data_IF_142289176527
#
_entry.id   IF_142289176527
#
_cell.length_a   1.000
_cell.length_b   1.000
_cell.length_c   1.000
_cell.angle_alpha   90.00
_cell.angle_beta   90.00
_cell.angle_gamma   90.00
#
_symmetry.space_group_name_H-M   'P 1'
#
loop_
_entity.id
_entity.type
_entity.pdbx_description
1 polymer ?
#
# COMPACT_ATOMS: atom_id res chain seq x y z
N UNK A 1 24.31 5.01 22.13
CA UNK A 1 25.34 4.08 21.41
C UNK A 1 26.22 5.34 20.68
N UNK A 2 27.17 4.22 20.37
CA UNK A 2 28.21 4.77 19.90
C UNK A 2 28.92 4.29 18.78
N UNK A 3 28.52 4.48 17.33
CA UNK A 3 29.10 3.76 16.21
C UNK A 3 29.66 4.07 15.63
N UNK A 4 31.01 3.52 15.78
CA UNK A 4 32.39 3.44 15.54
C UNK A 4 32.25 2.58 14.00
N UNK A 5 32.99 3.03 12.77
CA UNK A 5 32.91 2.66 11.48
C UNK A 5 34.62 3.12 11.11
N UNK A 6 35.32 1.84 10.48
CA UNK A 6 36.59 1.98 10.07
C UNK A 6 36.29 1.03 9.33
N UNK A 7 36.77 1.79 8.22
CA UNK A 7 37.22 0.49 6.67
C UNK A 7 38.87 0.81 6.41
N UNK A 8 39.28 -0.31 6.67
CA UNK A 8 40.85 0.12 6.69
C UNK A 8 40.95 -0.84 5.46
N UNK A 9 42.08 -0.51 4.14
CA UNK A 9 42.38 -1.00 3.02
C UNK A 9 43.73 -1.75 3.65
N UNK A 10 44.63 -2.91 3.77
CA UNK A 10 46.03 -2.82 2.87
C UNK A 10 46.41 -2.47 2.29
N UNK A 11 47.90 -1.61 2.20
CA UNK A 11 48.01 -0.79 1.12
C UNK A 11 48.57 -1.76 -0.15
N UNK A 12 48.28 -1.64 -0.71
CA UNK A 12 48.39 -2.49 -2.26
C UNK A 12 49.93 -1.78 -3.13
N UNK A 13 50.87 -3.10 -3.26
CA UNK A 13 51.67 -2.65 -4.24
C UNK A 13 52.34 -3.11 -5.87
N UNK A 14 50.94 -3.30 -6.07
CA UNK A 14 51.23 -3.45 -7.54
C UNK A 14 51.74 -2.02 -8.35
N UNK A 15 52.12 -2.61 -9.27
CA UNK A 15 52.58 -2.02 -10.35
C UNK A 15 51.79 -0.37 -10.84
N UNK A 16 50.26 -1.09 -11.31
CA UNK A 16 49.38 -0.26 -11.46
C UNK A 16 48.58 1.01 -10.45
N UNK A 17 48.67 0.19 -9.16
CA UNK A 17 48.49 0.88 -7.86
C UNK A 17 49.82 2.36 -7.69
N UNK A 18 51.09 1.85 -7.51
CA UNK A 18 51.92 2.62 -7.67
C UNK A 18 51.87 3.44 -8.56
N UNK A 19 51.75 3.06 -9.44
CA UNK A 19 51.64 4.03 -10.87
C UNK A 19 50.24 5.27 -10.85
N UNK A 20 48.94 4.95 -10.37
CA UNK A 20 48.22 5.40 -9.86
C UNK A 20 48.59 6.20 -8.56
N UNK A 21 48.82 5.75 -7.46
CA UNK A 21 49.65 6.44 -6.32
C UNK A 21 50.83 7.48 -6.59
N UNK A 22 51.75 7.79 -7.98
CA UNK A 22 52.54 8.28 -8.52
C UNK A 22 51.86 9.57 -8.94
N UNK A 23 50.97 9.40 -10.09
CA UNK A 23 50.06 9.86 -11.47
C UNK A 23 49.40 11.21 -10.23
N UNK A 24 48.99 10.66 -9.36
CA UNK A 24 47.36 11.54 -8.79
C UNK A 24 48.40 12.05 -7.56
N UNK A 25 49.15 11.63 -7.19
CA UNK A 25 49.61 11.97 -5.59
C UNK A 25 49.07 11.42 -4.37
N UNK A 26 48.66 10.37 -4.72
CA UNK A 26 47.48 9.70 -3.65
C UNK A 26 48.30 8.60 -2.81
N UNK A 27 48.36 9.03 -1.19
CA UNK A 27 48.87 8.68 -0.27
C UNK A 27 48.60 6.62 0.01
N UNK A 28 47.61 6.84 0.19
CA UNK A 28 46.54 5.66 0.73
C UNK A 28 45.17 5.45 -0.43
N UNK A 29 45.12 4.37 -0.19
CA UNK A 29 43.85 3.61 -0.99
C UNK A 29 42.29 3.93 -0.32
N UNK A 30 42.14 5.28 0.42
CA UNK A 30 41.76 5.88 1.38
C UNK A 30 41.35 4.89 3.12
N UNK A 31 41.90 4.85 4.19
CA UNK A 31 41.13 4.60 4.86
C UNK A 31 40.19 5.70 5.63
N UNK A 32 38.94 5.22 5.68
CA UNK A 32 37.79 5.68 6.25
C UNK A 32 37.07 5.22 7.43
N UNK A 33 37.23 6.36 8.53
CA UNK A 33 36.76 6.10 9.72
C UNK A 33 35.92 7.31 9.85
N UNK A 34 34.49 6.88 10.74
CA UNK A 34 33.18 7.56 11.27
C UNK A 34 32.80 7.17 12.46
N UNK A 35 32.67 8.18 13.01
CA UNK A 35 31.91 8.18 14.72
C UNK A 35 30.53 8.46 14.43
N UNK A 36 29.54 7.83 14.94
CA UNK A 36 28.25 8.22 14.55
C UNK A 36 27.77 8.14 16.11
N UNK A 37 26.96 9.29 16.71
CA UNK A 37 26.71 9.13 18.32
C UNK A 37 24.78 9.33 17.46
N UNK A 38 24.13 8.01 18.52
CA UNK A 38 23.14 7.64 18.10
C UNK A 38 22.21 7.03 19.89
N UNK A 39 22.04 8.14 20.42
CA UNK A 39 21.64 8.20 21.81
C UNK A 39 20.20 7.22 21.63
N UNK A 40 19.81 6.53 21.30
CA UNK A 40 18.94 5.69 21.16
C UNK A 40 18.30 4.10 22.06
N UNK A 41 19.67 4.06 22.70
CA UNK A 41 19.59 3.05 24.16
C UNK A 41 18.97 3.63 25.28
N UNK A 42 18.12 2.22 25.36
CA UNK A 42 17.08 2.48 26.49
C UNK A 42 15.31 3.45 26.42
N UNK A 43 15.65 4.29 24.94
CA UNK A 43 14.34 4.62 24.61
C UNK A 43 13.53 4.27 23.93
N UNK A 44 11.89 4.16 23.75
CA UNK A 44 10.94 3.56 23.07
C UNK A 44 11.23 3.82 22.10
N UNK A 45 11.21 3.38 20.91
CA UNK A 45 11.50 3.64 19.51
C UNK A 45 10.99 2.09 18.89
N UNK A 46 10.25 2.49 17.33
CA UNK A 46 10.58 1.25 16.51
C UNK A 46 10.59 1.86 15.03
N UNK A 47 10.76 3.29 14.78
CA UNK A 47 11.28 2.95 13.72
C UNK A 47 12.73 4.15 13.78
N UNK A 48 14.06 3.81 12.89
CA UNK A 48 15.12 4.72 13.00
C UNK A 48 15.08 4.95 11.60
N UNK A 49 15.66 6.06 11.16
CA UNK A 49 16.12 6.46 9.54
C UNK A 49 17.33 7.13 9.58
N UNK A 50 18.66 6.50 8.82
CA UNK A 50 19.47 7.62 8.49
C UNK A 50 19.78 7.68 7.12
N UNK A 51 19.76 8.61 7.04
CA UNK A 51 19.85 9.91 5.88
C UNK A 51 21.21 10.10 5.39
N UNK A 52 21.30 10.58 3.88
CA UNK A 52 22.88 11.23 3.30
C UNK A 52 23.11 10.83 2.19
N UNK A 53 24.59 11.46 1.72
CA UNK A 53 24.72 11.11 0.43
C UNK A 53 25.08 9.82 -0.14
N UNK A 54 24.97 9.08 -1.27
CA UNK A 54 25.98 8.15 -1.61
C UNK A 54 27.43 8.23 -0.96
N UNK A 55 27.90 7.03 -0.47
CA UNK A 55 29.12 6.94 -0.02
C UNK A 55 28.99 7.54 1.64
N UNK A 56 28.24 8.14 2.13
CA UNK A 56 28.25 8.53 3.61
C UNK A 56 28.56 7.48 4.44
N UNK A 57 28.75 6.57 4.02
CA UNK A 57 28.56 5.10 5.16
C UNK A 57 27.18 4.37 5.94
N UNK A 58 26.23 5.36 5.35
CA UNK A 58 24.53 4.82 6.13
C UNK A 58 24.46 3.18 5.71
N UNK A 59 25.05 2.34 5.23
CA UNK A 59 25.31 0.82 5.17
C UNK A 59 26.12 0.37 6.10
N UNK A 60 26.95 0.91 6.83
CA UNK A 60 27.93 0.39 7.32
C UNK A 60 27.87 1.01 8.65
N UNK A 61 27.43 2.15 9.13
CA UNK A 61 26.56 2.48 11.13
C UNK A 61 25.32 1.35 10.58
N UNK A 62 24.62 1.61 9.47
CA UNK A 62 22.97 0.57 9.85
C UNK A 62 23.47 -1.11 10.22
N UNK A 63 24.59 -1.68 9.88
CA UNK A 63 24.88 -2.89 10.16
C UNK A 63 25.33 -2.74 10.99
N UNK A 64 25.58 -2.37 12.33
CA UNK A 64 25.97 -1.87 13.41
C UNK A 64 25.50 -1.55 14.23
N UNK A 65 24.49 -1.09 13.96
CA UNK A 65 23.52 -1.13 14.57
C UNK A 65 22.41 -1.94 16.08
N UNK A 66 21.95 -3.67 14.69
CA UNK A 66 21.90 -4.39 14.91
C UNK A 66 22.97 -5.23 14.86
N UNK A 67 23.92 -5.65 15.47
CA UNK A 67 24.45 -7.12 15.43
C UNK A 67 24.06 -8.30 15.02
N UNK A 68 22.90 -8.98 15.64
CA UNK A 68 21.83 -9.91 15.47
C UNK A 68 21.40 -10.11 14.15
N UNK A 69 21.74 -8.51 13.35
CA UNK A 69 20.25 -8.42 12.31
C UNK A 69 21.28 -8.50 10.65
N UNK A 70 21.13 -9.12 9.71
CA UNK A 70 21.51 -8.91 8.37
C UNK A 70 20.61 -7.34 7.88
N UNK A 71 21.54 -6.60 7.10
CA UNK A 71 20.75 -5.91 5.67
C UNK A 71 19.63 -6.69 5.34
N UNK A 72 18.51 -6.51 5.32
CA UNK A 72 17.39 -6.89 4.96
C UNK A 72 17.22 -6.70 3.38
N UNK A 73 17.32 -7.45 2.39
CA UNK A 73 17.13 -7.01 0.98
C UNK A 73 15.85 -7.32 0.40
N UNK A 74 14.87 -6.47 0.00
CA UNK A 74 13.55 -5.93 -0.49
C UNK A 74 13.33 -7.26 -1.70
N UNK A 75 14.32 -7.11 -2.65
CA UNK A 75 13.82 -7.95 -3.93
C UNK A 75 15.15 -9.19 -4.22
N UNK A 76 15.41 -9.65 -2.76
CA UNK A 76 15.91 -11.17 -2.52
C UNK A 76 15.22 -12.24 -2.47
N UNK A 77 15.46 -13.54 -2.61
CA UNK A 77 15.10 -14.45 -2.38
C UNK A 77 13.33 -14.98 -2.56
N UNK A 78 13.07 -14.24 -3.37
CA UNK A 78 12.05 -14.36 -4.26
C UNK A 78 11.57 -15.49 -5.41
N UNK A 79 11.03 -16.57 -5.40
CA UNK A 79 10.70 -17.72 -6.63
C UNK A 79 10.30 -16.80 -7.89
N UNK A 80 11.31 -17.54 -8.72
CA UNK A 80 10.62 -17.37 -10.16
C UNK A 80 9.48 -17.59 -10.83
N UNK A 81 8.99 -19.28 -10.06
CA UNK A 81 8.32 -20.12 -10.40
C UNK A 81 6.87 -19.90 -10.04
N UNK A 82 6.48 -18.49 -8.84
CA UNK A 82 5.59 -18.61 -8.08
C UNK A 82 5.08 -17.36 -7.63
N UNK A 83 3.85 -17.25 -7.51
CA UNK A 83 3.39 -15.34 -7.36
C UNK A 83 3.87 -14.82 -6.05
N UNK A 84 3.92 -13.59 -5.83
CA UNK A 84 3.96 -13.04 -4.74
C UNK A 84 4.17 -13.42 -3.71
N UNK A 85 2.31 -13.84 -3.59
CA UNK A 85 1.16 -14.07 -2.56
C UNK A 85 1.68 -15.26 -1.78
N UNK A 86 2.16 -16.19 -2.58
CA UNK A 86 2.65 -17.55 -2.39
C UNK A 86 4.22 -17.64 -1.31
N UNK A 87 5.42 -15.85 -2.26
CA UNK A 87 6.57 -16.24 -1.97
C UNK A 87 6.34 -15.54 -0.20
N UNK A 88 5.10 -14.47 0.19
CA UNK A 88 4.78 -13.99 1.39
C UNK A 88 4.73 -14.82 2.44
N UNK A 89 5.72 -14.79 3.19
CA UNK A 89 5.23 -15.94 4.48
C UNK A 89 4.37 -16.99 4.31
N UNK A 90 5.16 -18.09 3.72
CA UNK A 90 4.26 -19.19 2.63
C UNK A 90 4.07 -20.50 4.19
N UNK A 91 4.55 -20.46 4.96
CA UNK A 91 3.39 -21.33 6.31
C UNK A 91 2.58 -20.27 7.01
N UNK A 92 2.30 -19.22 6.54
CA UNK A 92 1.58 -18.01 7.32
C UNK A 92 -0.11 -17.83 7.08
N UNK A 93 -0.79 -17.12 7.65
CA UNK A 93 -2.00 -17.28 6.83
C UNK A 93 -2.37 -16.76 5.66
N UNK A 94 -3.21 -17.07 5.20
CA UNK A 94 -3.54 -15.95 3.46
C UNK A 94 -4.47 -14.80 4.17
N UNK A 95 -5.15 -14.37 5.11
CA UNK A 95 -5.83 -13.41 5.08
C UNK A 95 -4.30 -12.59 5.78
N UNK A 96 -3.72 -12.56 6.20
CA UNK A 96 -2.79 -11.86 6.89
C UNK A 96 -1.64 -11.46 5.54
N UNK A 97 -1.27 -12.06 5.06
CA UNK A 97 -0.58 -11.62 3.77
C UNK A 97 -1.25 -10.92 3.10
N UNK A 98 -2.71 -11.76 2.31
CA UNK A 98 -3.02 -10.13 1.56
C UNK A 98 -3.49 -8.98 2.02
N UNK A 99 -3.78 -8.86 3.52
CA UNK A 99 -4.08 -7.81 4.12
C UNK A 99 -2.56 -6.93 4.27
N UNK A 100 -1.43 -7.79 4.55
CA UNK A 100 -0.32 -6.54 4.41
C UNK A 100 0.05 -6.13 3.43
N UNK A 101 -0.21 -7.12 2.30
CA UNK A 101 -0.07 -6.26 0.70
C UNK A 101 -0.56 -5.03 0.47
N UNK A 102 -2.00 -5.01 1.30
CA UNK A 102 -3.07 -4.24 0.79
C UNK A 102 -2.75 -2.86 1.58
N UNK A 103 -2.15 -3.38 2.79
CA UNK A 103 -1.77 -2.53 4.10
C UNK A 103 -0.33 -1.40 3.78
N UNK A 104 0.39 -2.20 2.76
CA UNK A 104 1.81 -1.27 2.00
C UNK A 104 1.19 -0.58 1.08
N UNK A 105 -0.42 -0.79 0.69
CA UNK A 105 -0.61 -0.10 -0.56
C UNK A 105 -0.58 -0.65 -1.87
N UNK A 106 -0.39 -2.42 -1.87
CA UNK A 106 -0.36 -3.31 -3.13
C UNK A 106 -1.87 -3.97 -3.40
N UNK A 107 -2.53 -2.84 -3.74
CA UNK A 107 -4.09 -3.22 -3.71
C UNK A 107 -4.51 -3.97 -5.08
N UNK A 108 -3.86 -3.90 -5.72
CA UNK A 108 -3.69 -4.05 -7.42
C UNK A 108 -3.45 -6.15 -7.19
N UNK A 109 -4.93 -7.02 -7.21
CA UNK A 109 -5.26 -8.10 -7.11
C UNK A 109 -4.30 -8.95 -8.15
N UNK A 110 -4.70 -8.39 -9.45
CA UNK A 110 -3.56 -9.04 -10.41
C UNK A 110 -1.64 -8.93 -10.20
N UNK A 111 -1.64 -8.34 -9.51
CA UNK A 111 -0.42 -8.07 -9.33
C UNK A 111 -0.06 -9.01 -8.37
N UNK A 112 -0.48 -9.32 -7.32
CA UNK A 112 -0.24 -10.71 -6.38
C UNK A 112 -0.17 -11.96 -6.92
N UNK A 113 -0.74 -12.15 -8.54
CA UNK A 113 -0.73 -13.49 -8.75
C UNK A 113 0.44 -13.56 -9.73
N UNK A 114 1.35 -12.49 -9.93
CA UNK A 114 2.79 -12.65 -10.28
C UNK A 114 3.90 -12.96 -10.04
N UNK A 115 4.73 -13.64 -10.55
CA UNK A 115 6.10 -13.75 -10.43
C UNK A 115 6.57 -12.47 -10.07
N UNK A 116 7.60 -12.05 -8.89
CA UNK A 116 8.46 -10.79 -8.18
C UNK A 116 8.98 -10.37 -9.42
N UNK A 117 9.74 -11.03 -10.32
CA UNK A 117 10.02 -10.30 -11.66
C UNK A 117 9.86 -9.71 -12.28
N UNK A 118 8.37 -9.89 -12.90
CA UNK A 118 7.07 -9.25 -14.15
C UNK A 118 6.88 -8.00 -12.90
N UNK A 119 6.84 -8.01 -12.12
CA UNK A 119 6.45 -6.64 -11.16
C UNK A 119 7.27 -5.21 -11.92
N UNK A 120 6.62 -4.01 -11.56
CA UNK A 120 7.37 -2.89 -12.01
C UNK A 120 8.11 -2.72 -10.27
N UNK A 121 8.51 -1.49 -11.04
CA UNK A 121 9.77 -1.35 -9.12
C UNK A 121 8.69 -0.86 -8.19
N UNK A 122 8.26 -0.03 -8.75
CA UNK A 122 6.98 0.52 -7.52
C UNK A 122 6.22 -0.94 -6.91
N UNK A 123 5.69 -1.80 -7.72
CA UNK A 123 5.28 -3.04 -7.15
C UNK A 123 5.69 -3.88 -5.81
N UNK A 124 7.51 -4.30 -6.62
CA UNK A 124 8.52 -4.81 -6.02
C UNK A 124 8.79 -4.15 -4.73
N UNK A 125 8.70 -2.65 -4.82
CA UNK A 125 9.23 -2.18 -3.67
C UNK A 125 8.24 -2.73 -2.62
N UNK A 126 6.73 -2.56 -2.79
CA UNK A 126 5.23 -2.46 -1.57
C UNK A 126 5.39 -3.77 -1.53
N UNK A 127 5.79 -4.88 -2.69
CA UNK A 127 6.11 -6.65 -2.19
C UNK A 127 6.89 -7.00 -1.17
N UNK A 128 8.10 -6.28 -1.58
CA UNK A 128 9.46 -6.41 -0.67
C UNK A 128 8.83 -6.10 1.07
N UNK A 129 7.97 -4.84 1.10
CA UNK A 129 7.86 -4.22 2.74
C UNK A 129 6.88 -4.82 3.30
N UNK A 130 5.23 -5.40 2.29
CA UNK A 130 5.03 -6.42 2.47
C UNK A 130 5.02 -7.66 3.54
N UNK A 131 6.32 -8.29 2.91
CA UNK A 131 6.94 -9.66 2.84
C UNK A 131 7.79 -9.31 4.55
N UNK A 132 8.39 -8.17 4.61
CA UNK A 132 9.24 -7.65 5.68
C UNK A 132 8.15 -7.24 6.70
N UNK A 133 7.14 -7.11 6.54
CA UNK A 133 6.37 -6.63 7.65
C UNK A 133 5.35 -7.38 7.86
N UNK A 134 5.53 -9.08 7.22
CA UNK A 134 4.67 -10.29 7.58
C UNK A 134 5.62 -11.25 8.00
N UNK A 135 6.84 -10.87 7.66
CA UNK A 135 8.04 -12.04 8.60
C UNK A 135 8.09 -11.37 10.02
N UNK A 136 8.14 -9.80 10.31
CA UNK A 136 8.27 -8.98 11.33
C UNK A 136 9.26 -9.57 12.60
N UNK A 137 10.51 -9.18 11.58
CA UNK A 137 11.99 -9.75 12.68
C UNK A 137 11.72 -8.94 13.69
N UNK A 138 12.31 -9.12 14.84
CA UNK A 138 12.83 -8.41 16.23
C UNK A 138 13.64 -7.29 15.85
N UNK A 139 14.77 -6.96 15.07
CA UNK A 139 15.10 -6.13 14.53
C UNK A 139 15.79 -6.35 12.79
N UNK A 140 15.46 -5.56 12.56
CA UNK A 140 15.84 -5.30 10.93
C UNK A 140 16.71 -4.27 10.42
N UNK A 141 17.62 -4.09 9.59
CA UNK A 141 18.42 -2.91 8.80
C UNK A 141 17.71 -3.25 7.27
N UNK A 142 16.91 -1.76 6.56
CA UNK A 142 16.77 -1.84 5.38
C UNK A 142 17.81 -0.80 4.48
N UNK A 143 18.59 -1.50 3.51
CA UNK A 143 19.18 -0.56 2.63
C UNK A 143 18.78 -0.03 1.23
N UNK A 144 18.97 1.14 0.72
CA UNK A 144 18.69 1.83 -0.58
C UNK A 144 16.89 1.80 -0.15
N UNK A 145 16.32 2.04 0.72
CA UNK A 145 15.16 2.57 1.10
C UNK A 145 14.52 3.38 0.28
N UNK A 146 13.74 3.32 -0.64
CA UNK A 146 13.26 3.88 -2.07
C UNK A 146 14.13 5.06 -2.92
N UNK A 147 15.08 3.85 -2.87
CA UNK A 147 16.20 4.73 -4.07
C UNK A 147 15.94 4.37 -5.56
N UNK A 148 15.10 3.71 -5.60
CA UNK A 148 14.75 2.71 -7.46
C UNK A 148 13.20 2.99 -7.41
N UNK A 149 12.50 3.79 -7.20
CA UNK A 149 10.93 4.46 -7.16
C UNK A 149 10.98 5.81 -7.03
N UNK A 150 9.75 5.64 -8.02
CA UNK A 150 9.71 7.48 -8.29
C UNK A 150 8.83 7.48 -7.01
N UNK A 151 9.07 9.46 -6.53
CA UNK A 151 8.88 9.74 -5.19
C UNK A 151 8.03 9.79 -4.67
N UNK A 152 6.81 9.50 -5.38
CA UNK A 152 5.44 9.82 -4.90
C UNK A 152 4.82 8.43 -4.54
N UNK A 153 4.99 7.56 -5.03
CA UNK A 153 5.18 5.76 -4.97
C UNK A 153 6.21 5.88 -3.36
N UNK A 154 7.06 6.36 -3.07
CA UNK A 154 8.39 6.33 -2.05
C UNK A 154 7.55 7.16 -1.18
N UNK A 155 6.78 8.52 -0.71
CA UNK A 155 6.66 9.09 0.18
C UNK A 155 4.85 8.35 0.25
N UNK A 156 4.14 7.47 -0.05
CA UNK A 156 3.03 7.34 -0.19
C UNK A 156 3.32 5.38 1.08
N UNK A 157 4.44 4.81 0.10
CA UNK A 157 4.59 3.44 0.41
C UNK A 157 5.42 3.75 2.13
N UNK A 158 6.35 4.50 1.88
CA UNK A 158 6.58 4.91 3.23
C UNK A 158 5.43 5.50 4.37
N UNK A 159 4.80 6.35 4.62
CA UNK A 159 3.33 6.41 5.14
C UNK A 159 2.70 5.04 5.47
N UNK A 160 2.52 4.19 4.55
CA UNK A 160 1.63 2.91 4.28
C UNK A 160 2.76 1.70 5.25
N UNK A 161 3.68 2.15 5.15
CA UNK A 161 4.98 1.18 5.93
C UNK A 161 5.01 1.42 7.45
N UNK A 162 5.18 2.82 7.47
CA UNK A 162 5.08 3.19 8.91
C UNK A 162 4.10 2.79 9.58
N UNK A 163 2.90 3.42 9.37
CA UNK A 163 1.46 2.88 9.64
C UNK A 163 1.39 1.86 10.38
N UNK A 164 1.98 0.14 9.20
CA UNK A 164 1.36 -1.05 9.23
C UNK A 164 2.85 -1.78 10.27
N UNK A 165 3.81 -1.13 10.58
CA UNK A 165 5.04 -1.35 11.21
C UNK A 165 4.89 -0.86 12.61
N UNK A 166 4.32 0.34 12.83
CA UNK A 166 3.74 0.35 14.36
C UNK A 166 3.15 -0.19 14.96
N UNK A 167 1.82 -0.97 14.52
CA UNK A 167 0.51 -1.96 15.14
C UNK A 167 1.43 -3.04 15.62
N UNK A 168 2.51 -3.42 15.77
CA UNK A 168 2.75 -4.47 16.86
C UNK A 168 4.67 -4.33 16.79
N UNK A 169 5.44 -5.40 17.48
CA UNK A 169 6.46 -5.60 17.91
C UNK A 169 7.92 -5.37 16.57
N UNK A 170 8.95 -5.15 17.35
CA UNK A 170 9.79 -4.79 16.47
C UNK A 170 10.83 -3.33 16.22
N UNK A 171 12.07 -3.57 15.97
CA UNK A 171 12.42 -2.03 15.91
C UNK A 171 13.13 -2.18 14.11
N UNK A 172 13.40 -1.45 13.23
CA UNK A 172 13.44 -1.49 11.84
C UNK A 172 14.58 0.42 11.68
N UNK A 173 16.20 -0.36 11.32
CA UNK A 173 16.55 0.94 10.62
C UNK A 173 16.42 1.12 9.80
N UNK A 174 16.10 1.98 8.90
CA UNK A 174 16.12 2.25 7.21
C UNK A 174 16.64 3.21 6.62
N UNK A 175 17.78 3.05 5.82
CA UNK A 175 18.90 3.68 5.30
C UNK A 175 18.19 4.23 3.83
N UNK A 176 18.59 5.82 3.69
CA UNK A 176 18.00 6.49 2.46
C UNK A 176 18.98 7.53 1.56
N UNK A 177 18.71 8.04 0.84
CA UNK A 177 19.60 8.76 -0.01
C UNK A 177 18.85 9.69 -0.04
N UNK A 178 17.16 9.63 -0.01
CA UNK A 178 16.32 10.89 0.31
C UNK A 178 15.61 11.00 1.22
N UNK A 179 15.94 12.62 1.52
CA UNK A 179 15.30 13.39 2.78
C UNK A 179 13.55 13.45 2.11
N UNK A 180 12.72 13.75 1.54
CA UNK A 180 11.36 13.97 1.12
C UNK A 180 10.71 13.06 1.94
N UNK A 181 11.21 11.63 2.02
CA UNK A 181 10.52 10.61 3.07
C UNK A 181 10.38 10.56 4.30
N UNK A 182 11.07 11.86 4.95
CA UNK A 182 10.71 11.78 6.52
C UNK A 182 9.53 12.55 7.09
N UNK A 183 9.31 13.26 5.85
CA UNK A 183 7.66 13.94 6.72
C UNK A 183 6.34 12.81 6.58
N UNK A 184 6.37 11.36 5.59
CA UNK A 184 5.83 10.18 5.39
C UNK A 184 6.11 9.38 6.15
N UNK A 185 7.34 9.00 6.04
CA UNK A 185 7.77 7.92 7.22
C UNK A 185 7.10 8.03 8.59
N UNK A 186 7.60 9.40 8.95
CA UNK A 186 7.65 10.09 10.32
C UNK A 186 8.18 8.94 11.45
N UNK A 187 9.58 9.13 10.96
CA UNK A 187 10.53 8.09 11.62
C UNK A 187 10.74 8.62 13.65
N UNK A 188 11.05 8.09 14.64
CA UNK A 188 10.88 8.50 15.63
C UNK A 188 12.37 8.95 16.07
N UNK A 189 13.36 8.41 14.92
CA UNK A 189 14.59 9.55 15.33
C UNK A 189 15.04 9.44 13.67
N UNK A 190 16.56 10.22 13.19
CA UNK A 190 16.54 10.80 12.40
C UNK A 190 18.29 10.73 12.41
N UNK A 191 19.26 9.89 11.66
CA UNK A 191 20.63 10.37 11.67
C UNK A 191 20.95 11.00 10.36
N UNK A 192 21.81 11.82 10.18
CA UNK A 192 22.11 12.80 8.84
C UNK A 192 23.61 12.18 8.80
N UNK A 193 23.70 11.55 8.19
CA UNK A 193 25.19 11.14 7.71
C UNK A 193 26.25 12.32 7.03
N UNK A 194 25.69 13.32 6.42
CA UNK A 194 26.35 14.41 5.81
C UNK A 194 26.64 15.37 6.98
N UNK A 195 25.53 15.90 7.84
CA UNK A 195 26.05 16.54 8.83
C UNK A 195 26.68 15.63 9.85
N UNK A 196 26.82 14.71 10.75
CA UNK A 196 26.92 13.76 11.73
C UNK A 196 25.61 14.22 12.48
N UNK A 197 24.46 14.58 12.32
CA UNK A 197 23.49 15.19 13.43
C UNK A 197 22.79 14.45 13.80
N UNK A 198 22.22 13.92 14.87
CA UNK A 198 21.21 13.21 15.13
C UNK A 198 20.03 13.91 16.24
N UNK A 199 19.25 13.61 15.38
CA UNK A 199 18.01 14.05 16.03
C UNK A 199 16.20 13.66 16.34
N UNK A 200 15.61 13.75 17.39
CA UNK A 200 14.36 13.22 17.84
C UNK A 200 13.46 14.17 17.09
N UNK A 201 12.57 12.84 16.21
CA UNK A 201 11.44 13.85 15.76
C UNK A 201 10.25 13.83 16.47
N UNK A 202 10.54 15.63 17.36
CA UNK A 202 8.91 16.21 18.27
C UNK A 202 8.25 15.32 17.62
N UNK A 203 6.92 15.43 18.76
CA UNK A 203 5.89 14.60 18.23
C UNK A 203 4.72 15.63 17.50
N UNK A 204 5.45 16.92 17.65
CA UNK A 204 4.41 17.85 16.73
C UNK A 204 4.58 17.87 15.64
N UNK A 205 5.04 17.11 15.07
CA UNK A 205 5.42 17.21 13.21
C UNK A 205 4.14 16.32 12.60
N UNK A 206 3.14 16.85 12.67
CA UNK A 206 2.36 16.10 11.73
C UNK A 206 2.58 15.78 10.38
N UNK A 207 1.78 14.48 9.89
CA UNK A 207 2.05 14.00 8.45
C UNK A 207 1.83 15.39 7.50
N UNK A 208 2.34 15.22 6.38
CA UNK A 208 1.77 16.65 5.19
C UNK A 208 -0.52 16.55 5.47
N UNK A 209 -0.73 17.23 5.79
CA UNK A 209 -1.96 17.90 5.51
C UNK A 209 -2.58 17.74 3.86
N UNK A 210 -3.05 16.27 3.38
CA UNK A 210 -3.58 16.41 2.30
C UNK A 210 -5.29 16.42 2.31
N UNK A 211 -5.01 17.98 0.77
CA UNK A 211 -6.90 18.27 0.43
C UNK A 211 -6.96 17.15 -0.52
N UNK A 212 -8.30 16.55 -0.33
CA UNK A 212 -8.87 15.94 -1.68
C UNK A 212 -10.08 16.58 -1.97
N UNK A 213 -10.14 17.09 -2.83
CA UNK A 213 -11.38 17.79 -3.79
C UNK A 213 -11.83 16.66 -4.33
N UNK A 214 -13.47 17.04 -4.25
CA UNK A 214 -14.19 16.02 -5.13
C UNK A 214 -14.97 16.41 -6.01
N UNK A 215 -15.02 16.03 -7.27
CA UNK A 215 -15.99 16.72 -8.37
C UNK A 215 -16.40 15.30 -8.83
N UNK A 216 -17.78 15.67 -9.30
CA UNK A 216 -19.07 15.19 -9.63
C UNK A 216 -18.61 15.09 -11.60
N UNK A 217 -18.50 13.79 -12.05
CA UNK A 217 -17.96 14.19 -13.84
C UNK A 217 -18.56 12.75 -14.10
N UNK A 218 -18.43 13.32 -15.95
CA UNK A 218 -19.08 12.11 -16.78
C UNK A 218 -18.75 10.63 -16.72
N UNK A 219 -19.50 9.51 -16.43
CA UNK A 219 -18.93 8.68 -16.76
C UNK A 219 -17.58 8.19 -17.78
N UNK A 220 -17.74 8.88 -19.08
CA UNK A 220 -16.37 8.78 -19.79
C UNK A 220 -15.02 9.09 -19.44
N UNK A 221 -14.80 9.91 -17.90
CA UNK A 221 -13.86 9.41 -17.24
C UNK A 221 -13.22 8.73 -16.58
N UNK A 222 -14.18 7.30 -16.26
CA UNK A 222 -14.23 6.13 -15.62
C UNK A 222 -12.77 4.86 -16.50
N UNK A 223 -13.36 5.26 -17.59
CA UNK A 223 -12.41 4.08 -18.84
C UNK A 223 -11.29 5.05 -19.58
N UNK A 224 -11.18 6.36 -19.23
CA UNK A 224 -9.96 7.19 -19.34
C UNK A 224 -8.94 6.96 -18.38
N UNK A 225 -9.07 7.21 -17.35
CA UNK A 225 -8.32 6.93 -16.01
C UNK A 225 -7.91 6.15 -15.57
N UNK A 226 -8.75 5.78 -15.21
CA UNK A 226 -9.18 4.32 -13.97
C UNK A 226 -9.52 3.10 -14.16
N UNK A 227 -10.09 2.94 -15.71
CA UNK A 227 -10.28 1.30 -15.70
C UNK A 227 -9.13 0.41 -15.98
N UNK A 228 -7.96 1.13 -16.19
CA UNK A 228 -6.37 0.24 -16.15
C UNK A 228 -6.11 -0.37 -14.61
N UNK A 229 -6.78 0.53 -13.68
CA UNK A 229 -6.50 -0.11 -12.53
C UNK A 229 -7.22 -0.75 -11.43
N UNK A 230 -8.66 -1.32 -12.51
CA UNK A 230 -9.90 -1.74 -12.18
C UNK A 230 -9.97 -2.98 -12.64
N UNK A 231 -9.53 -4.29 -12.11
CA UNK A 231 -9.41 -5.56 -12.57
C UNK A 231 -10.26 -6.80 -12.47
N UNK A 232 -11.49 -5.85 -13.13
CA UNK A 232 -13.04 -6.38 -13.38
C UNK A 232 -13.42 -5.51 -14.93
N UNK A 233 -13.41 -6.51 -15.84
CA UNK A 233 -14.27 -5.98 -16.95
C UNK A 233 -15.77 -6.11 -17.34
N UNK A 234 -16.55 -4.75 -16.58
CA UNK A 234 -17.84 -5.12 -16.67
C UNK A 234 -18.47 -3.77 -17.52
N UNK A 235 -19.28 -3.53 -18.10
CA UNK A 235 -20.26 -2.70 -18.83
C UNK A 235 -20.79 -1.58 -17.34
N UNK A 236 -20.79 0.07 -17.84
CA UNK A 236 -20.72 1.21 -17.35
C UNK A 236 -22.09 0.97 -16.11
N UNK A 237 -22.29 0.85 -14.88
CA UNK A 237 -23.40 0.98 -14.23
C UNK A 237 -24.74 2.07 -14.81
N UNK A 238 -25.57 1.43 -15.07
CA UNK A 238 -26.68 2.23 -15.76
C UNK A 238 -27.27 3.53 -14.43
N UNK A 239 -27.64 4.99 -15.02
CA UNK A 239 -27.61 5.73 -14.20
C UNK A 239 -27.11 6.11 -12.99
N UNK A 240 -25.77 5.94 -13.21
CA UNK A 240 -24.91 6.41 -11.92
C UNK A 240 -24.16 7.67 -12.22
N UNK A 241 -24.03 8.19 -11.05
CA UNK A 241 -23.58 9.27 -11.12
C UNK A 241 -21.98 9.13 -10.59
N UNK A 242 -21.21 9.55 -11.14
CA UNK A 242 -19.29 9.15 -10.99
C UNK A 242 -19.05 10.37 -10.45
N UNK A 243 -18.18 10.09 -9.51
CA UNK A 243 -17.34 11.06 -8.71
C UNK A 243 -15.59 10.51 -8.88
N UNK A 244 -15.01 12.09 -8.89
CA UNK A 244 -13.60 11.79 -8.90
C UNK A 244 -12.68 12.82 -7.49
N UNK A 245 -11.80 11.93 -6.92
CA UNK A 245 -11.48 12.79 -6.02
C UNK A 245 -9.98 13.01 -6.54
N UNK A 246 -8.93 14.38 -6.52
CA UNK A 246 -8.16 15.08 -6.70
C UNK A 246 -7.73 15.86 -5.70
N UNK A 247 -6.21 15.38 -6.02
CA UNK A 247 -4.98 15.97 -5.00
C UNK A 247 -4.08 16.97 -5.89
N UNK A 248 -3.75 18.14 -5.07
CA UNK A 248 -2.91 19.07 -5.96
C UNK A 248 -2.81 19.08 -7.92
N UNK A 249 -4.35 18.95 -7.81
CA UNK A 249 -4.57 18.89 -9.65
C UNK A 249 -4.60 17.70 -10.12
N UNK A 250 -3.95 16.32 -9.28
CA UNK A 250 -3.70 15.11 -9.88
C UNK A 250 -5.35 14.09 -9.53
N UNK A 251 -6.01 13.69 -10.72
CA UNK A 251 -6.81 12.76 -10.32
C UNK A 251 -6.63 11.71 -9.50
N UNK A 252 -6.64 10.78 -8.21
CA UNK A 252 -6.16 10.17 -7.18
C UNK A 252 -6.97 9.22 -7.23
N UNK A 253 -8.66 9.14 -7.06
CA UNK A 253 -9.79 8.22 -6.78
C UNK A 253 -10.87 8.84 -8.00
N UNK A 254 -11.51 7.27 -7.64
CA UNK A 254 -12.71 7.39 -8.44
C UNK A 254 -14.11 6.43 -7.84
N UNK A 255 -15.20 6.99 -8.24
CA UNK A 255 -16.26 5.75 -7.19
C UNK A 255 -17.55 6.25 -8.14
N UNK A 256 -17.92 5.26 -8.66
CA UNK A 256 -19.31 5.24 -9.14
C UNK A 256 -20.28 5.01 -8.05
N UNK A 257 -21.72 5.39 -7.82
CA UNK A 257 -22.77 5.18 -7.25
C UNK A 257 -24.12 5.13 -7.98
N UNK A 258 -24.80 4.47 -8.01
CA UNK A 258 -25.58 3.51 -9.10
C UNK A 258 -27.15 3.77 -8.07
N UNK A 259 -28.80 3.72 -8.65
CA UNK A 259 -29.24 3.13 -7.83
C UNK A 259 -29.48 2.06 -7.63
N UNK A 260 -30.16 1.41 -6.49
CA UNK A 260 -30.20 -0.41 -6.53
C UNK A 260 -31.71 -0.01 -6.81
N UNK A 261 -31.94 -0.48 -8.28
CA UNK A 261 -33.78 -0.67 -8.18
C UNK A 261 -34.48 -1.23 -7.79
N UNK A 262 -34.15 -2.24 -7.00
CA UNK A 262 -35.17 -3.86 -6.32
C UNK A 262 -34.87 -2.92 -4.99
N UNK A 263 -34.45 -1.96 -4.21
CA UNK A 263 -34.99 -1.22 -3.47
C UNK A 263 -34.60 0.32 -3.50
N UNK A 264 -35.05 0.91 -2.05
CA UNK A 264 -35.12 2.41 -1.83
C UNK A 264 -33.59 2.93 -1.17
N UNK A 265 -32.39 2.78 -2.24
CA UNK A 265 -31.18 2.26 -1.88
C UNK A 265 -30.36 2.81 -2.80
N UNK A 266 -29.03 3.63 -2.60
CA UNK A 266 -27.81 3.49 -3.70
C UNK A 266 -26.58 2.53 -3.62
N UNK A 267 -26.17 2.23 -4.74
CA UNK A 267 -24.85 0.78 -4.44
C UNK A 267 -23.98 2.20 -5.01
N UNK A 268 -23.19 2.04 -3.86
CA UNK A 268 -21.43 2.26 -4.65
C UNK A 268 -20.65 1.06 -4.98
N UNK A 269 -20.15 1.75 -6.28
CA UNK A 269 -19.46 0.97 -7.08
C UNK A 269 -18.20 1.40 -7.65
N UNK A 270 -17.17 0.40 -8.56
CA UNK A 270 -16.22 1.10 -8.97
C UNK A 270 -15.45 2.20 -7.99
N UNK A 271 -14.99 1.57 -7.10
CA UNK A 271 -14.11 2.42 -5.58
C UNK A 271 -12.41 1.97 -6.81
N UNK A 272 -11.46 3.38 -7.10
CA UNK A 272 -10.25 2.42 -7.53
C UNK A 272 -10.05 4.17 -7.01
N UNK A 273 -8.52 3.42 -5.94
CA UNK A 273 -7.55 4.54 -5.92
C UNK A 273 -5.89 4.07 -6.58
N UNK A 274 -5.60 5.22 -7.66
CA UNK A 274 -4.53 5.21 -8.19
C UNK A 274 -3.34 4.51 -7.37
N UNK A 275 -2.64 3.85 -8.04
CA UNK A 275 -1.62 3.24 -7.48
C UNK A 275 -0.75 4.05 -6.51
N UNK A 276 -0.31 4.96 -7.17
CA UNK A 276 0.89 5.83 -6.41
C UNK A 276 -0.39 6.27 -5.12
N UNK A 277 -1.32 6.55 -4.50
CA UNK A 277 -2.03 6.61 -3.54
C UNK A 277 -2.41 5.43 -2.77
N UNK A 278 -2.29 4.34 -2.77
CA UNK A 278 -2.89 3.42 -2.00
C UNK A 278 -2.41 3.60 -0.56
N UNK A 279 -2.89 2.74 0.16
CA UNK A 279 -2.60 2.25 1.42
C UNK A 279 -2.32 3.60 2.69
N UNK A 280 -2.84 5.02 2.24
CA UNK A 280 -2.41 5.81 2.88
C UNK A 280 -4.20 6.37 3.38
N UNK A 281 -5.27 5.59 2.74
CA UNK A 281 -6.63 6.06 3.46
C UNK A 281 -7.46 6.98 2.68
N UNK A 282 -6.87 7.43 1.34
CA UNK A 282 -7.65 8.08 0.44
C UNK A 282 -9.02 7.47 0.47
N UNK A 283 -8.92 6.27 -0.43
CA UNK A 283 -9.93 5.51 -0.75
C UNK A 283 -11.23 5.59 0.47
N UNK A 284 -10.91 5.06 1.69
CA UNK A 284 -12.18 5.13 2.56
C UNK A 284 -12.87 6.67 2.75
N UNK A 285 -11.61 7.47 2.44
CA UNK A 285 -12.20 8.98 2.99
C UNK A 285 -13.25 9.43 1.81
N UNK A 286 -12.44 9.21 0.80
CA UNK A 286 -13.51 9.31 -0.54
C UNK A 286 -15.14 8.85 -0.80
N UNK A 287 -14.74 7.43 -0.47
CA UNK A 287 -16.11 6.45 -0.37
C UNK A 287 -16.82 7.12 0.46
N UNK A 288 -16.28 7.44 2.19
CA UNK A 288 -17.40 8.33 3.21
C UNK A 288 -18.11 9.45 2.52
N UNK A 289 -16.91 10.13 2.10
CA UNK A 289 -17.61 11.55 1.51
C UNK A 289 -18.82 11.60 0.72
N UNK A 290 -18.65 10.75 -0.60
CA UNK A 290 -19.44 10.46 -1.54
C UNK A 290 -20.85 9.83 -1.51
N UNK A 291 -20.48 8.43 -0.14
CA UNK A 291 -21.93 8.02 0.83
C UNK A 291 -22.69 9.09 1.42
N UNK A 292 -22.09 9.90 1.65
CA UNK A 292 -22.84 10.87 3.09
C UNK A 292 -23.32 11.93 1.83
N UNK A 293 -22.89 12.72 0.86
CA UNK A 293 -23.12 13.29 -0.14
C UNK A 293 -24.70 12.51 -0.78
N UNK A 294 -24.61 11.31 -0.96
CA UNK A 294 -26.16 10.62 -1.23
C UNK A 294 -27.56 10.80 0.16
N UNK A 295 -26.57 10.40 1.15
CA UNK A 295 -27.51 9.91 2.38
C UNK A 295 -28.06 11.31 2.66
N UNK A 296 -27.78 12.69 2.58
CA UNK A 296 -27.62 13.70 2.69
C UNK A 296 -28.67 14.72 1.84
N UNK A 297 -29.22 13.28 0.68
CA UNK A 297 -30.21 13.55 -0.78
C UNK A 297 -29.88 14.58 -1.72
N UNK A 298 -28.22 14.66 -1.82
CA UNK A 298 -27.68 15.61 -2.76
C UNK A 298 -27.42 14.34 -3.84
N UNK A 299 -27.84 13.20 -4.17
CA UNK A 299 -27.91 12.35 -5.17
C UNK A 299 -29.23 12.68 -5.80
N UNK A 300 -28.78 11.59 -6.89
CA UNK A 300 -29.97 11.63 -8.43
C UNK A 300 -31.28 11.44 -7.45
N UNK A 301 -32.19 12.25 -8.29
CA UNK A 301 -33.89 12.50 -7.45
C UNK A 301 -33.77 13.26 -6.45
N UNK A 302 -32.83 13.47 -5.76
CA UNK A 302 -33.04 14.21 -4.27
C UNK A 302 -33.09 13.58 -2.98
N UNK A 303 -33.18 12.04 -3.34
CA UNK A 303 -33.67 11.29 -2.30
C UNK A 303 -32.63 10.94 -1.33
N UNK A 304 -32.70 10.56 -0.01
CA UNK A 304 -32.87 10.30 1.20
C UNK A 304 -32.26 9.03 1.31
N UNK A 305 -31.60 8.22 0.92
CA UNK A 305 -31.90 6.85 0.57
C UNK A 305 -29.92 6.08 0.94
N UNK A 306 -30.26 5.18 1.83
CA UNK A 306 -28.68 4.58 2.12
C UNK A 306 -28.06 4.28 1.12
N UNK A 307 -26.89 4.54 1.03
CA UNK A 307 -25.82 3.54 0.76
C UNK A 307 -25.34 2.37 0.56
N UNK A 308 -24.92 1.33 -0.41
CA UNK A 308 -24.93 0.03 0.06
C UNK A 308 -23.37 -0.34 -0.54
N UNK A 309 -22.20 -0.91 -0.43
CA UNK A 309 -20.74 -1.13 -0.77
C UNK A 309 -20.70 -2.39 -0.71
N UNK A 310 -20.06 -3.06 -1.38
CA UNK A 310 -19.87 -4.33 -1.65
C UNK A 310 -18.57 -4.56 -1.77
N UNK A 311 -18.19 -5.52 -1.22
CA UNK A 311 -16.43 -6.07 -1.71
C UNK A 311 -16.16 -7.09 -1.16
N UNK A 312 -15.03 -7.71 -1.83
CA UNK A 312 -14.29 -8.85 -1.22
C UNK A 312 -12.71 -8.67 -0.60
N UNK A 313 -12.73 -7.10 -0.65
CA UNK A 313 -10.88 -6.84 -0.51
C UNK A 313 -10.88 -7.08 0.77
N UNK A 314 -9.86 -7.55 1.47
CA UNK A 314 -10.02 -8.07 3.09
C UNK A 314 -9.68 -6.51 3.59
N UNK A 315 -8.82 -5.69 3.54
CA UNK A 315 -8.24 -4.98 4.36
C UNK A 315 -9.57 -3.73 4.08
N UNK A 316 -10.30 -3.74 2.64
CA UNK A 316 -11.17 -2.76 3.04
C UNK A 316 -12.74 -3.48 3.57
N UNK A 317 -12.97 -4.47 3.58
CA UNK A 317 -13.77 -5.23 5.02
C UNK A 317 -13.75 -4.65 5.92
N UNK A 318 -12.34 -4.96 6.62
CA UNK A 318 -11.56 -4.70 7.76
C UNK A 318 -11.91 -3.39 8.41
N UNK A 319 -11.29 -1.96 7.44
CA UNK A 319 -11.60 -0.90 7.34
C UNK A 319 -13.11 -0.65 8.00
N UNK A 320 -14.16 -1.19 6.84
CA UNK A 320 -15.61 -0.59 6.90
C UNK A 320 -16.14 -1.26 8.33
N UNK A 321 -15.58 -2.44 8.83
CA UNK A 321 -16.56 -3.13 10.06
C UNK A 321 -15.78 -2.28 11.34
N UNK A 322 -14.60 -1.68 11.49
CA UNK A 322 -14.46 -1.07 12.34
C UNK A 322 -14.26 0.82 12.46
N UNK A 323 -15.84 0.90 11.39
CA UNK A 323 -15.84 2.38 11.45
C UNK A 323 -17.47 2.26 12.03
N UNK A 324 -17.57 3.33 12.68
CA UNK A 324 -18.82 3.77 13.41
C UNK A 324 -20.10 4.15 12.10
N UNK A 325 -19.12 4.25 11.31
CA UNK A 325 -20.33 4.71 9.96
C UNK A 325 -20.75 3.78 9.06
N UNK A 326 -20.72 2.38 9.04
CA UNK A 326 -20.97 1.26 8.57
C UNK A 326 -21.08 0.23 9.03
N UNK A 327 -22.43 -0.73 8.45
CA UNK A 327 -22.60 -1.70 9.83
C UNK A 327 -22.44 -2.69 8.34
N UNK A 328 -22.18 -4.09 8.45
CA UNK A 328 -21.89 -5.04 7.95
C UNK A 328 -23.33 -5.78 7.97
N UNK A 329 -23.37 -5.84 6.64
CA UNK A 329 -25.38 -6.34 6.31
C UNK A 329 -25.35 -8.16 5.87
N UNK A 330 -24.47 -8.09 5.57
CA UNK A 330 -24.25 -9.57 4.84
C UNK A 330 -23.02 -9.76 4.85
N UNK A 331 -22.91 -11.32 4.53
CA UNK A 331 -21.36 -12.19 3.89
C UNK A 331 -21.89 -12.96 3.30
N UNK A 332 -21.53 -13.23 2.15
CA UNK A 332 -21.39 -14.83 1.57
C UNK A 332 -20.35 -15.09 1.38
N UNK A 333 -19.33 -15.98 1.82
CA UNK A 333 -18.41 -16.63 2.55
C UNK A 333 -18.10 -17.65 0.86
N UNK A 334 -19.00 -17.75 0.98
CA UNK A 334 -19.00 -19.40 -0.20
C UNK A 334 -19.89 -18.65 -1.63
N UNK A 335 -18.95 -19.00 -2.75
CA UNK A 335 -19.73 -18.70 -4.26
C UNK A 335 -20.94 -19.58 -4.65
N UNK A 336 -22.05 -19.05 -5.39
CA UNK A 336 -23.01 -19.59 -5.32
C UNK A 336 -22.81 -20.62 -6.25
N UNK A 337 -23.71 -21.72 -6.48
CA UNK A 337 -23.41 -22.93 -6.94
C UNK A 337 -24.03 -22.74 -8.24
N UNK A 338 -23.28 -22.59 -9.30
CA UNK A 338 -23.29 -22.64 -10.81
C UNK A 338 -24.59 -23.60 -11.19
N UNK A 339 -24.59 -24.87 -11.03
CA UNK A 339 -25.67 -25.70 -11.31
C UNK A 339 -27.01 -25.54 -10.63
N UNK A 340 -27.05 -25.00 -9.15
CA UNK A 340 -27.83 -24.54 -8.61
C UNK A 340 -28.47 -23.01 -8.77
N UNK A 341 -27.99 -22.22 -9.41
CA UNK A 341 -28.53 -21.32 -10.58
C UNK A 341 -28.71 -21.66 -11.75
N UNK A 342 -28.08 -22.47 -12.47
CA UNK A 342 -28.76 -23.19 -13.86
C UNK A 342 -29.22 -24.27 -13.67
N UNK A 343 -30.31 -24.89 -12.99
CA UNK A 343 -31.25 -25.03 -12.33
C UNK A 343 -32.40 -24.52 -11.89
N UNK A 344 -32.23 -23.11 -11.52
CA UNK A 344 -33.27 -22.55 -10.97
C UNK A 344 -33.58 -21.32 -12.57
N UNK A 345 -32.63 -21.07 -13.26
CA UNK A 345 -32.69 -20.59 -14.45
C UNK A 345 -33.93 -21.41 -15.50
N UNK A 346 -33.39 -22.95 -15.23
CA UNK A 346 -34.26 -23.76 -16.30
C UNK A 346 -35.60 -23.60 -15.73
N UNK A 347 -35.94 -24.00 -14.48
CA UNK A 347 -37.13 -23.90 -13.51
C UNK A 347 -38.19 -22.24 -14.29
N UNK A 348 -37.05 -21.36 -14.40
CA UNK A 348 -38.02 -19.89 -14.25
C UNK A 348 -38.51 -19.98 -16.00
N UNK A 349 -37.38 -20.00 -17.12
CA UNK A 349 -37.57 -20.38 -18.31
C UNK A 349 -38.63 -21.50 -18.96
N UNK A 350 -38.70 -22.51 -18.28
CA UNK A 350 -40.49 -23.15 -18.27
C UNK A 350 -41.70 -22.71 -18.28
N UNK A 351 -41.81 -21.80 -17.32
CA UNK A 351 -42.63 -20.75 -17.04
C UNK A 351 -43.19 -19.75 -17.86
N UNK A 352 -42.14 -19.29 -19.22
CA UNK A 352 -42.60 -18.63 -19.77
C UNK A 352 -42.13 -19.00 -21.45
N UNK A 353 -42.60 -19.39 -22.00
CA UNK A 353 -42.71 -20.28 -23.58
C UNK A 353 -41.97 -18.92 -24.13
N UNK A 354 -41.11 -18.19 -24.85
CA UNK A 354 -40.91 -16.83 -25.80
C UNK A 354 -39.46 -16.10 -25.49
N UNK A 355 -39.51 -16.12 -24.21
CA UNK A 355 -37.75 -15.45 -24.26
C UNK A 355 -36.95 -15.90 -23.99
N UNK A 356 -35.92 -15.38 -24.40
CA UNK A 356 -34.19 -15.56 -25.02
C UNK A 356 -33.71 -16.69 -23.64
N UNK A 357 -33.18 -17.78 -24.22
CA UNK A 357 -32.75 -18.71 -22.99
C UNK A 357 -31.39 -18.22 -22.84
N UNK A 358 -31.21 -17.94 -21.45
CA UNK A 358 -30.03 -17.45 -21.27
C UNK A 358 -29.13 -19.25 -20.58
N UNK A 359 -28.57 -19.76 -21.24
CA UNK A 359 -28.11 -21.30 -20.99
C UNK A 359 -26.64 -21.40 -19.90
N UNK A 360 -26.44 -19.98 -19.30
CA UNK A 360 -25.39 -20.04 -18.39
C UNK A 360 -26.03 -19.59 -16.93
N UNK A 361 -25.91 -20.50 -16.11
CA UNK A 361 -25.59 -20.54 -14.43
C UNK A 361 -24.91 -19.08 -14.09
N UNK A 362 -25.02 -18.42 -13.00
CA UNK A 362 -24.28 -17.25 -12.61
C UNK A 362 -23.87 -18.73 -11.48
N UNK A 363 -22.66 -18.10 -10.87
CA UNK A 363 -21.90 -18.88 -9.78
C UNK A 363 -20.83 -19.70 -10.42
N UNK A 364 -20.18 -20.39 -9.65
CA UNK A 364 -18.43 -21.02 -9.95
C UNK A 364 -17.11 -20.19 -10.00
N UNK A 365 -17.30 -18.90 -9.07
CA UNK A 365 -16.28 -18.35 -8.51
C UNK A 365 -16.31 -18.45 -7.15
N UNK A 366 -15.26 -18.87 -6.29
CA UNK A 366 -15.32 -18.65 -5.02
C UNK A 366 -15.09 -16.86 -4.59
N UNK A 367 -16.27 -16.21 -5.08
CA UNK A 367 -16.81 -14.89 -4.34
C UNK A 367 -17.12 -14.76 -3.29
N UNK A 368 -15.87 -14.56 -1.97
CA UNK A 368 -16.80 -14.37 -0.85
C UNK A 368 -17.01 -12.42 -0.80
N UNK A 369 -18.08 -12.44 -1.21
CA UNK A 369 -18.63 -10.91 -1.09
C UNK A 369 -19.13 -10.67 0.16
N UNK A 370 -18.61 -9.30 0.57
CA UNK A 370 -18.97 -8.72 2.14
C UNK A 370 -19.81 -7.30 1.45
N UNK A 371 -21.32 -7.11 2.03
CA UNK A 371 -22.12 -5.90 1.84
C UNK A 371 -21.84 -5.40 3.52
N UNK A 372 -21.71 -3.98 2.89
CA UNK A 372 -21.80 -2.72 4.01
C UNK A 372 -22.96 -1.80 3.71
N UNK A 373 -23.66 -1.51 4.56
CA UNK A 373 -24.53 0.01 4.25
C UNK A 373 -24.02 0.84 5.35
N UNK A 374 -23.79 1.69 4.69
CA UNK A 374 -23.38 3.17 5.21
C UNK A 374 -25.00 3.81 6.06
N UNK A 375 -24.60 4.47 6.72
CA UNK A 375 -25.37 4.84 8.06
C UNK A 375 -25.16 6.59 8.46
N UNK A 376 -24.13 6.88 7.85
CA UNK A 376 -23.53 8.66 8.29
C UNK A 376 -22.78 8.14 9.47
N UNK A 377 -22.29 9.67 9.87
CA UNK A 377 -21.52 10.19 10.99
C UNK A 377 -22.68 9.73 12.03
N UNK A 378 -22.58 9.04 12.93
CA UNK A 378 -23.80 8.88 14.36
C UNK A 378 -23.55 10.31 15.23
N UNK A 379 -24.86 11.40 14.95
CA UNK A 379 -24.76 12.77 15.93
C UNK A 379 -23.59 12.36 16.57
N UNK A 380 -22.52 13.20 17.09
CA UNK A 380 -21.81 13.07 18.27
C UNK A 380 -21.61 14.59 18.29
#
# INVERSE_FOLDING_TARGET
MKVEVNHRCSDFNSYRAARVKSLFNAENGCNWSTVAELPIEGKPWQIGLIVGPSGSGKTSIGSRIFPDAQIYDLYSGWRDDAPIVDCIAPDGDFNTVTAMLSAVGLGDVPAWLRPFHVLSNGEKFRAGLARLACERPAHAVVDEFTSVIDRQIAKVGAAAFAKTWRRGGGQIVLLSCHYDVIEWLQPDWVYDTAEARFYERDCLRQRPQLTLEIYKVRGTVFPRLFKKHYYLDLPLPVAAEYFVGVIDGEPVCHLAVAPLFTAKAYRATRLVVAPEWQGIGVGTKFLNAVCQYHLDGNGRCGHKFPVFFHTSHPQLCGALRHSSRWIQTGAMLYGDNKARSSASMKRSASKSPGRRKCSTGYGGHFRAVQAFKYIGNADS
#
